data_IF_721629447480
#
_entry.id   IF_721629447480
#
_cell.length_a   1.000
_cell.length_b   1.000
_cell.length_c   1.000
_cell.angle_alpha   90.00
_cell.angle_beta   90.00
_cell.angle_gamma   90.00
#
_symmetry.space_group_name_H-M   'P 1'
#
loop_
_entity.id
_entity.type
_entity.pdbx_description
1 polymer ?
#
# COMPACT_ATOMS: atom_id res chain seq x y z
N UNK A 1 -60.06 -59.33 -7.90
CA UNK A 1 -59.73 -58.55 -9.03
C UNK A 1 -60.53 -56.91 -9.59
N UNK A 2 -59.98 -56.36 -8.92
CA UNK A 2 -58.88 -55.32 -8.79
C UNK A 2 -59.15 -54.02 -7.58
N UNK A 3 -58.11 -53.87 -6.97
CA UNK A 3 -58.30 -52.15 -6.10
C UNK A 3 -58.10 -50.93 -7.05
N UNK A 4 -58.71 -50.14 -6.92
CA UNK A 4 -58.34 -48.88 -7.19
C UNK A 4 -58.11 -47.83 -6.38
N UNK A 5 -56.66 -47.24 -5.87
CA UNK A 5 -56.29 -46.51 -5.12
C UNK A 5 -56.54 -45.44 -5.24
N UNK A 6 -57.86 -44.58 -4.58
CA UNK A 6 -58.05 -43.78 -4.83
C UNK A 6 -57.57 -42.28 -4.34
N UNK A 7 -56.33 -41.68 -5.36
CA UNK A 7 -55.30 -41.07 -4.66
C UNK A 7 -56.48 -39.53 -4.16
N UNK A 8 -56.43 -38.86 -2.96
CA UNK A 8 -57.23 -38.27 -2.24
C UNK A 8 -55.78 -36.66 -2.66
N UNK A 9 -56.09 -36.38 -3.76
CA UNK A 9 -55.48 -34.90 -3.86
C UNK A 9 -56.36 -33.95 -2.88
N UNK A 10 -55.33 -33.57 -1.48
CA UNK A 10 -55.73 -32.79 -0.74
C UNK A 10 -55.85 -31.25 -1.53
N UNK A 11 -56.76 -30.63 -1.72
CA UNK A 11 -57.43 -29.21 -2.75
C UNK A 11 -56.80 -28.58 -1.41
N UNK A 12 -56.20 -27.69 -2.09
CA UNK A 12 -54.98 -26.57 -1.37
C UNK A 12 -55.95 -25.56 -1.19
N UNK A 13 -56.36 -24.73 0.32
CA UNK A 13 -57.38 -23.54 0.30
C UNK A 13 -57.07 -22.46 -0.80
N UNK A 14 -58.21 -21.85 -0.53
CA UNK A 14 -57.74 -20.82 -1.74
C UNK A 14 -56.53 -20.06 -1.32
N UNK A 15 -56.62 -19.47 0.01
CA UNK A 15 -55.52 -18.95 0.53
C UNK A 15 -54.12 -19.39 0.06
N UNK A 16 -53.86 -20.77 -0.15
CA UNK A 16 -52.48 -21.23 0.10
C UNK A 16 -52.02 -21.05 -1.71
N UNK A 17 -53.27 -21.33 -2.67
CA UNK A 17 -53.26 -21.32 -3.81
C UNK A 17 -52.15 -19.65 -4.08
N UNK A 18 -52.99 -18.48 -3.55
CA UNK A 18 -52.83 -17.19 -4.09
C UNK A 18 -51.08 -17.03 -2.93
N UNK A 19 -50.92 -17.43 -1.89
CA UNK A 19 -49.33 -17.19 -1.49
C UNK A 19 -48.81 -18.17 -2.09
N UNK A 20 -48.84 -19.30 -2.85
CA UNK A 20 -48.21 -19.99 -3.50
C UNK A 20 -47.78 -18.98 -5.08
N UNK A 21 -48.35 -18.59 -5.41
CA UNK A 21 -48.66 -17.87 -6.81
C UNK A 21 -48.01 -16.55 -6.26
N UNK A 22 -47.77 -16.04 -5.19
CA UNK A 22 -47.34 -14.35 -4.87
C UNK A 22 -45.67 -14.84 -4.53
N UNK A 23 -45.97 -16.19 -3.83
CA UNK A 23 -44.43 -16.44 -3.41
C UNK A 23 -43.14 -17.12 -4.96
N UNK A 24 -43.83 -17.71 -5.46
CA UNK A 24 -43.53 -18.01 -7.00
C UNK A 24 -42.73 -16.73 -7.94
N UNK A 25 -43.73 -15.96 -7.77
CA UNK A 25 -43.53 -14.78 -8.89
C UNK A 25 -42.28 -13.56 -8.18
N UNK A 26 -42.40 -13.63 -6.45
CA UNK A 26 -41.71 -13.39 -5.68
C UNK A 26 -40.24 -13.89 -5.49
N UNK A 27 -40.13 -15.02 -5.61
CA UNK A 27 -38.61 -15.20 -5.50
C UNK A 27 -38.01 -15.03 -6.28
N UNK A 28 -38.11 -15.78 -7.97
CA UNK A 28 -36.93 -15.13 -9.12
C UNK A 28 -36.49 -13.96 -9.19
N UNK A 29 -37.59 -12.39 -8.31
CA UNK A 29 -37.08 -11.16 -8.56
C UNK A 29 -35.78 -10.83 -7.52
N UNK A 30 -36.12 -11.49 -6.20
CA UNK A 30 -35.30 -11.76 -4.93
C UNK A 30 -33.82 -12.39 -5.75
N UNK A 31 -33.94 -13.19 -6.37
CA UNK A 31 -32.99 -14.17 -6.34
C UNK A 31 -32.24 -13.57 -7.37
N UNK A 32 -32.74 -12.83 -8.39
CA UNK A 32 -32.28 -11.65 -9.55
C UNK A 32 -31.83 -10.62 -8.76
N UNK A 33 -32.19 -10.01 -7.82
CA UNK A 33 -31.32 -8.67 -7.24
C UNK A 33 -30.47 -8.99 -6.70
N UNK A 34 -30.92 -10.04 -5.54
CA UNK A 34 -29.35 -10.71 -4.92
C UNK A 34 -28.05 -11.16 -6.04
N UNK A 35 -28.42 -11.58 -7.19
CA UNK A 35 -27.15 -12.01 -7.92
C UNK A 35 -26.49 -10.64 -8.36
N UNK A 36 -27.60 -9.64 -8.98
CA UNK A 36 -27.16 -8.44 -9.58
C UNK A 36 -26.60 -7.42 -8.49
N UNK A 37 -26.00 -7.94 -6.99
CA UNK A 37 -25.67 -7.38 -5.63
C UNK A 37 -24.66 -7.99 -6.04
N UNK A 38 -24.30 -9.09 -6.10
CA UNK A 38 -23.53 -10.35 -6.10
C UNK A 38 -22.32 -10.02 -7.02
N UNK A 39 -23.03 -9.34 -8.37
CA UNK A 39 -22.12 -9.23 -9.11
C UNK A 39 -21.87 -8.27 -9.26
N UNK A 40 -22.41 -6.94 -8.83
CA UNK A 40 -21.96 -5.52 -8.39
C UNK A 40 -20.91 -5.45 -7.30
N UNK A 41 -21.03 -6.64 -6.29
CA UNK A 41 -20.24 -6.70 -5.37
C UNK A 41 -18.63 -6.94 -5.97
N UNK A 42 -18.33 -8.49 -6.71
CA UNK A 42 -17.74 -8.93 -7.33
C UNK A 42 -16.86 -7.79 -8.01
N UNK A 43 -17.50 -6.98 -8.87
CA UNK A 43 -16.97 -5.66 -9.87
C UNK A 43 -16.19 -4.80 -8.82
N UNK A 44 -16.84 -4.14 -8.23
CA UNK A 44 -16.44 -3.64 -6.73
C UNK A 44 -15.15 -3.89 -6.90
N UNK A 45 -14.93 -5.04 -6.15
CA UNK A 45 -13.33 -5.69 -5.27
C UNK A 45 -12.70 -5.71 -6.32
N UNK A 46 -13.03 -5.94 -7.98
CA UNK A 46 -11.89 -6.26 -8.66
C UNK A 46 -11.47 -4.92 -9.21
N UNK A 47 -12.33 -3.52 -9.43
CA UNK A 47 -11.72 -1.91 -9.09
C UNK A 47 -10.93 -1.74 -8.45
N UNK A 48 -11.09 -2.20 -6.82
CA UNK A 48 -10.59 -1.58 -5.47
C UNK A 48 -8.62 -2.30 -5.57
N UNK A 49 -9.10 -3.60 -6.47
CA UNK A 49 -7.85 -4.47 -6.61
C UNK A 49 -6.74 -3.55 -8.05
N UNK A 50 -7.70 -3.00 -9.26
CA UNK A 50 -6.80 -2.27 -9.95
C UNK A 50 -6.11 -0.88 -9.59
N UNK A 51 -7.46 -0.13 -9.01
CA UNK A 51 -7.05 1.47 -8.51
C UNK A 51 -5.85 0.92 -7.45
N UNK A 52 -5.48 0.52 -6.70
CA UNK A 52 -4.64 -0.06 -5.30
C UNK A 52 -3.59 -0.58 -5.95
N UNK A 53 -3.37 -1.15 -7.03
CA UNK A 53 -1.89 -1.71 -8.22
C UNK A 53 -1.80 -0.64 -8.73
N UNK A 54 -2.77 0.40 -10.00
CA UNK A 54 -2.26 1.23 -10.28
C UNK A 54 -1.78 2.38 -8.97
N UNK A 55 -1.73 2.16 -8.30
CA UNK A 55 -1.31 3.21 -7.19
C UNK A 55 -0.07 2.74 -6.47
N UNK A 56 0.19 1.47 -6.16
CA UNK A 56 1.58 1.23 -6.02
C UNK A 56 2.46 1.53 -7.42
N UNK A 57 2.17 0.84 -8.21
CA UNK A 57 3.19 1.55 -9.47
C UNK A 57 3.48 2.98 -10.21
N UNK A 58 2.42 3.62 -9.57
CA UNK A 58 2.68 5.27 -9.82
C UNK A 58 3.84 5.43 -8.57
N UNK A 59 3.59 4.94 -7.68
CA UNK A 59 4.03 5.37 -6.53
C UNK A 59 5.37 5.23 -6.06
N UNK A 60 5.58 3.96 -7.00
CA UNK A 60 6.99 3.03 -7.26
C UNK A 60 7.91 3.97 -7.97
N UNK A 61 7.11 4.28 -9.07
CA UNK A 61 7.85 5.26 -10.16
C UNK A 61 8.13 6.42 -9.64
N UNK A 62 7.04 7.03 -9.08
CA UNK A 62 7.47 8.51 -8.12
C UNK A 62 8.88 8.90 -7.44
N UNK A 63 9.35 7.58 -6.63
CA UNK A 63 10.37 6.88 -6.13
C UNK A 63 11.44 6.59 -6.90
N UNK A 64 11.11 6.15 -7.73
CA UNK A 64 12.44 5.71 -8.51
C UNK A 64 12.69 7.45 -8.97
N UNK A 65 11.90 7.61 -9.86
CA UNK A 65 12.54 9.62 -10.53
C UNK A 65 13.00 9.95 -9.22
N UNK A 66 12.77 10.54 -8.07
CA UNK A 66 13.34 10.90 -6.90
C UNK A 66 14.82 10.25 -6.89
N UNK A 67 14.94 8.81 -6.44
CA UNK A 67 16.20 8.41 -6.20
C UNK A 67 17.04 8.86 -7.59
N UNK A 68 16.59 8.48 -8.85
CA UNK A 68 16.94 8.73 -10.10
C UNK A 68 17.72 10.23 -10.28
N UNK A 69 17.15 11.46 -9.38
CA UNK A 69 17.37 12.60 -9.66
C UNK A 69 18.53 12.98 -8.31
N UNK A 70 18.09 12.21 -7.52
CA UNK A 70 19.28 12.14 -6.19
C UNK A 70 20.46 11.54 -6.98
N UNK A 71 20.79 10.59 -7.27
CA UNK A 71 21.78 9.83 -8.23
C UNK A 71 22.38 10.62 -8.64
N UNK A 72 21.65 11.26 -10.04
CA UNK A 72 22.65 12.15 -10.64
C UNK A 72 22.65 13.59 -10.10
N UNK A 73 22.59 14.19 -9.08
CA UNK A 73 22.89 15.41 -8.89
C UNK A 73 24.12 14.57 -7.64
N UNK A 74 24.04 13.46 -7.15
CA UNK A 74 24.99 12.97 -6.50
C UNK A 74 26.63 12.55 -7.33
N UNK A 75 26.63 12.11 -8.17
CA UNK A 75 27.57 11.88 -9.41
C UNK A 75 27.64 13.36 -9.87
N UNK A 76 26.72 13.92 -10.42
CA UNK A 76 27.82 15.56 -10.74
C UNK A 76 28.16 16.13 -9.49
N UNK A 77 28.60 16.04 -8.12
CA UNK A 77 29.18 16.79 -6.96
C UNK A 77 30.30 15.97 -7.29
N UNK A 78 29.98 14.06 -7.45
CA UNK A 78 31.50 13.09 -7.17
C UNK A 78 32.47 13.73 -8.28
N UNK A 79 31.97 14.78 -9.10
CA UNK A 79 33.40 15.03 -10.49
C UNK A 79 33.27 16.30 -9.72
N UNK A 80 33.74 16.59 -8.43
CA UNK A 80 33.98 17.95 -7.94
C UNK A 80 35.48 17.61 -7.97
N UNK A 81 36.18 19.20 -8.29
CA UNK A 81 38.15 19.12 -8.50
C UNK A 81 38.16 19.09 -7.29
N UNK A 82 37.44 19.58 -5.93
CA UNK A 82 37.59 20.03 -4.99
C UNK A 82 37.71 18.31 -3.64
N UNK A 83 36.84 17.27 -4.45
CA UNK A 83 37.26 16.05 -3.74
C UNK A 83 38.30 14.70 -4.41
N UNK A 84 39.12 15.93 -5.18
CA UNK A 84 40.65 15.04 -6.01
C UNK A 84 41.39 15.72 -4.47
N UNK A 85 42.42 14.73 -5.02
CA UNK A 85 44.15 14.38 -4.25
C UNK A 85 44.54 16.27 -3.92
N UNK A 86 44.90 16.71 -3.27
CA UNK A 86 45.03 18.22 -2.67
C UNK A 86 43.56 19.59 -3.19
N UNK A 87 42.38 19.00 -3.06
CA UNK A 87 41.33 19.64 -3.73
C UNK A 87 41.20 19.97 -2.48
N UNK A 88 39.93 21.00 -2.58
CA UNK A 88 39.67 22.31 -0.86
C UNK A 88 38.05 21.38 -0.75
N UNK A 89 38.33 20.71 0.51
CA UNK A 89 36.91 19.96 1.32
C UNK A 89 36.15 21.29 1.74
N UNK A 90 36.59 22.49 1.97
CA UNK A 90 35.66 23.30 2.24
C UNK A 90 35.13 23.96 1.44
N UNK A 91 35.69 24.08 0.28
CA UNK A 91 34.29 25.00 -0.84
C UNK A 91 33.86 23.59 -1.04
N UNK A 92 33.83 21.83 -1.15
CA UNK A 92 32.83 21.49 -1.70
C UNK A 92 31.96 20.99 0.02
N UNK A 93 32.27 21.54 1.11
CA UNK A 93 31.47 21.32 1.76
C UNK A 93 29.92 22.48 2.13
N UNK A 94 30.71 23.51 1.48
CA UNK A 94 29.60 24.88 0.88
C UNK A 94 29.03 24.53 -0.32
N UNK A 95 29.33 23.90 -1.38
CA UNK A 95 28.99 23.59 -2.47
C UNK A 95 27.46 23.00 -1.98
N UNK A 96 28.04 21.65 -1.41
CA UNK A 96 27.14 20.71 -1.17
C UNK A 96 26.24 20.61 0.00
N UNK A 97 26.06 21.68 0.92
CA UNK A 97 25.56 22.33 1.38
C UNK A 97 24.41 23.32 0.65
N UNK A 98 24.76 23.75 -0.36
CA UNK A 98 24.15 24.71 -1.78
C UNK A 98 22.71 24.14 -2.05
N UNK A 99 23.67 22.83 -2.65
CA UNK A 99 22.86 21.33 -3.71
C UNK A 99 21.35 20.97 -1.99
N UNK A 100 21.81 21.28 -1.23
CA UNK A 100 20.58 20.06 -0.22
C UNK A 100 20.03 21.07 0.48
N UNK A 101 20.55 22.71 0.65
CA UNK A 101 19.69 23.71 1.35
C UNK A 101 17.66 23.12 1.57
N UNK A 102 17.81 22.83 0.91
CA UNK A 102 15.97 22.69 1.01
C UNK A 102 15.20 21.17 0.89
N UNK A 103 16.34 20.64 1.56
CA UNK A 103 15.91 18.83 1.17
C UNK A 103 15.69 17.64 2.68
N UNK A 104 16.46 18.83 3.52
CA UNK A 104 16.49 17.99 4.60
C UNK A 104 17.43 16.69 4.98
N UNK A 105 18.46 16.50 4.05
CA UNK A 105 19.14 15.67 3.83
C UNK A 105 20.72 15.65 3.98
N UNK A 106 21.55 14.97 4.24
CA UNK A 106 22.91 15.42 4.76
C UNK A 106 24.07 15.08 3.66
N UNK A 107 25.03 15.79 2.98
CA UNK A 107 25.85 14.83 2.41
C UNK A 107 27.12 14.04 3.25
N UNK A 108 27.54 13.20 2.57
CA UNK A 108 29.03 12.82 3.60
C UNK A 108 30.06 12.25 2.59
N UNK A 109 30.57 12.07 2.95
CA UNK A 109 31.69 11.38 2.18
C UNK A 109 32.55 9.86 3.23
N UNK A 110 32.77 8.71 2.41
CA UNK A 110 33.78 8.15 3.59
C UNK A 110 34.76 7.23 2.60
N UNK A 111 35.96 6.90 3.31
CA UNK A 111 36.72 6.10 2.55
C UNK A 111 36.47 4.69 2.69
N UNK A 112 37.24 3.61 2.37
CA UNK A 112 36.82 2.39 2.51
C UNK A 112 37.00 1.66 3.79
N UNK A 113 37.78 2.42 4.99
CA UNK A 113 37.37 1.67 6.41
C UNK A 113 35.81 2.21 6.68
N UNK A 114 35.36 3.01 6.25
CA UNK A 114 34.23 3.81 6.95
C UNK A 114 34.03 5.16 7.58
N UNK A 115 35.73 5.65 7.68
CA UNK A 115 36.16 7.27 8.31
C UNK A 115 35.32 7.80 7.02
N UNK A 116 34.48 8.59 8.12
CA UNK A 116 33.95 9.91 7.47
C UNK A 116 34.68 11.24 6.88
N UNK A 117 35.07 11.96 5.96
CA UNK A 117 35.98 13.09 5.69
C UNK A 117 35.18 13.68 5.41
N UNK A 118 34.27 13.96 5.33
CA UNK A 118 33.02 15.45 5.02
C UNK A 118 31.83 14.67 5.77
N UNK A 119 30.83 15.54 5.83
CA UNK A 119 29.75 15.73 6.58
C UNK A 119 28.97 16.92 6.91
N UNK A 120 28.15 16.79 6.00
CA UNK A 120 27.51 18.35 6.27
C UNK A 120 26.14 18.30 7.26
N UNK A 121 26.23 17.47 7.99
CA UNK A 121 25.25 17.17 9.14
C UNK A 121 26.12 18.18 10.36
N UNK A 122 27.36 18.38 10.36
CA UNK A 122 28.13 19.06 11.31
C UNK A 122 28.68 20.20 10.38
N UNK A 123 29.18 21.31 11.52
CA UNK A 123 30.01 22.29 11.48
C UNK A 123 31.04 21.52 10.16
N UNK A 124 31.93 22.38 9.10
CA UNK A 124 33.25 21.62 8.55
C UNK A 124 34.32 21.98 9.29
N UNK A 125 35.17 20.45 9.58
CA UNK A 125 36.37 20.51 10.33
C UNK A 125 36.18 20.07 12.16
N UNK A 126 34.74 19.57 12.41
CA UNK A 126 34.35 19.26 13.23
C UNK A 126 35.01 17.75 13.54
N UNK A 127 35.40 17.07 14.56
CA UNK A 127 36.07 15.40 14.20
C UNK A 127 34.60 14.53 13.98
N UNK A 128 34.86 13.72 13.25
CA UNK A 128 34.09 12.63 12.18
C UNK A 128 34.50 11.79 12.87
N UNK A 129 32.93 10.75 13.21
CA UNK A 129 33.16 9.36 13.78
C UNK A 129 33.34 8.37 12.51
N UNK A 130 33.89 7.21 12.65
CA UNK A 130 34.01 6.14 12.16
C UNK A 130 32.49 5.47 11.69
N UNK A 131 32.23 5.35 10.83
CA UNK A 131 30.70 4.51 10.57
C UNK A 131 30.64 2.92 10.51
N UNK A 132 30.03 2.71 11.39
CA UNK A 132 29.78 1.27 11.48
C UNK A 132 28.86 0.37 11.53
N UNK A 133 27.51 0.94 11.21
CA UNK A 133 26.63 0.16 10.33
C UNK A 133 26.71 -0.62 9.21
N UNK A 134 26.54 -2.02 9.76
CA UNK A 134 26.76 -2.85 8.29
C UNK A 134 26.16 -2.60 7.22
N UNK A 135 24.74 -2.05 6.74
CA UNK A 135 23.75 -1.75 5.84
C UNK A 135 25.07 -0.73 5.27
N UNK A 136 24.85 0.90 5.66
CA UNK A 136 25.98 1.15 4.70
C UNK A 136 27.13 1.15 4.53
N UNK A 137 27.70 -0.11 5.63
CA UNK A 137 29.09 -0.36 4.59
C UNK A 137 29.27 -1.08 3.85
N UNK A 138 27.85 -2.30 3.44
CA UNK A 138 27.99 -2.89 2.59
C UNK A 138 27.37 -2.25 1.29
N UNK A 139 26.41 -0.99 1.74
CA UNK A 139 25.91 -0.22 0.03
C UNK A 139 27.76 0.90 -0.01
N UNK A 140 28.51 0.70 0.65
CA UNK A 140 30.03 1.49 0.34
C UNK A 140 30.88 0.78 -0.37
N UNK A 141 30.93 -0.53 0.07
CA UNK A 141 31.34 -1.50 -0.49
C UNK A 141 30.90 -2.06 -1.96
N UNK A 142 29.60 -1.97 -2.14
CA UNK A 142 29.01 -2.34 -3.63
C UNK A 142 29.18 -1.33 -4.68
N UNK A 143 29.34 0.06 -3.96
CA UNK A 143 30.25 0.74 -4.73
C UNK A 143 31.35 0.82 -5.46
N UNK A 144 32.13 0.69 -4.05
CA UNK A 144 33.86 0.66 -4.62
C UNK A 144 33.93 -0.86 -5.55
N UNK A 145 33.35 -1.95 -5.53
CA UNK A 145 33.75 -3.04 -6.37
C UNK A 145 32.65 -3.01 -7.98
N UNK A 146 31.41 -1.88 -7.96
CA UNK A 146 31.06 -1.94 -8.88
C UNK A 146 31.42 -0.64 -9.76
N UNK A 147 31.87 0.31 -9.02
CA UNK A 147 32.18 1.61 -9.62
C UNK A 147 30.77 2.42 -9.84
N UNK A 148 29.57 2.00 -9.46
CA UNK A 148 27.98 2.13 -9.65
C UNK A 148 27.16 2.99 -8.63
N UNK A 149 26.40 3.99 -8.82
CA UNK A 149 25.79 4.23 -7.45
C UNK A 149 24.62 3.36 -7.10
N UNK A 150 24.77 3.19 -5.86
CA UNK A 150 23.92 2.46 -4.87
C UNK A 150 22.98 2.85 -4.35
N UNK A 151 22.02 2.13 -4.02
CA UNK A 151 20.41 2.49 -3.42
C UNK A 151 20.65 1.66 -1.84
N UNK A 152 21.07 1.82 -0.53
CA UNK A 152 20.78 1.30 0.52
C UNK A 152 19.19 0.68 0.84
N UNK A 153 19.32 -0.02 2.02
CA UNK A 153 18.20 -0.56 2.97
C UNK A 153 17.89 0.49 3.81
N UNK A 154 17.53 0.42 4.98
CA UNK A 154 17.27 1.71 6.14
C UNK A 154 18.75 1.00 7.18
N UNK A 155 19.12 2.45 7.23
CA UNK A 155 20.29 2.30 8.05
C UNK A 155 20.38 3.17 9.28
N UNK A 156 21.14 3.10 10.71
CA UNK A 156 21.05 4.05 11.33
C UNK A 156 22.39 4.98 11.18
N UNK A 157 21.91 6.32 10.99
CA UNK A 157 23.12 7.42 11.13
C UNK A 157 24.08 7.61 11.86
N UNK A 158 25.29 7.10 12.24
CA UNK A 158 26.05 7.30 13.11
C UNK A 158 26.29 8.64 13.68
N UNK A 159 26.16 9.63 13.18
CA UNK A 159 26.10 10.83 13.38
C UNK A 159 25.07 11.69 14.09
N UNK A 160 24.22 10.97 12.99
CA UNK A 160 22.52 11.78 13.69
C UNK A 160 21.85 10.65 14.51
N UNK A 161 21.93 8.98 14.31
CA UNK A 161 21.38 8.88 14.86
C UNK A 161 19.96 8.17 14.74
N UNK A 162 19.39 8.62 13.99
CA UNK A 162 18.55 8.49 12.68
C UNK A 162 18.51 7.65 11.98
N UNK A 163 17.38 6.85 11.78
CA UNK A 163 16.77 6.20 10.67
C UNK A 163 16.79 6.83 9.22
N UNK A 164 17.53 6.33 8.68
CA UNK A 164 18.19 7.27 6.88
C UNK A 164 17.95 6.21 5.95
N UNK A 165 17.75 6.75 4.58
CA UNK A 165 18.40 5.86 3.44
C UNK A 165 19.39 6.56 2.92
N UNK A 166 20.44 5.51 2.80
CA UNK A 166 21.91 6.66 1.73
C UNK A 166 21.27 5.92 -0.14
N UNK A 167 22.03 7.07 -0.84
CA UNK A 167 22.09 6.67 -2.27
C UNK A 167 23.68 7.09 -2.52
N UNK A 168 24.85 5.80 -2.57
CA UNK A 168 25.94 6.15 -2.62
C UNK A 168 26.46 6.62 -4.30
N UNK A 169 27.15 7.16 -4.27
CA UNK A 169 27.81 7.21 -5.83
C UNK A 169 29.43 7.27 -5.52
N UNK A 170 30.47 6.36 -6.23
CA UNK A 170 31.75 6.63 -6.11
C UNK A 170 32.53 8.01 -6.74
N UNK A 171 33.08 7.80 -5.52
CA UNK A 171 34.37 9.48 -6.14
C UNK A 171 35.64 8.68 -6.88
N UNK A 172 35.72 8.97 -7.94
CA UNK A 172 36.82 8.15 -8.65
C UNK A 172 38.20 8.81 -8.22
N UNK A 173 39.50 7.92 -8.13
CA UNK A 173 40.46 8.62 -7.64
C UNK A 173 41.40 7.93 -8.69
N UNK A 174 42.24 7.93 -9.61
CA UNK A 174 43.42 7.88 -10.45
C UNK A 174 42.55 6.68 -10.96
N UNK A 175 41.33 6.62 -11.53
CA UNK A 175 40.81 5.56 -12.31
C UNK A 175 39.49 4.43 -11.09
N UNK A 176 40.28 4.50 -9.99
CA UNK A 176 39.86 3.71 -9.20
C UNK A 176 38.19 4.79 -7.72
N UNK A 177 37.72 3.65 -7.71
CA UNK A 177 36.54 4.13 -6.58
C UNK A 177 37.51 4.23 -4.97
N UNK A 178 37.78 5.34 -4.58
CA UNK A 178 38.14 5.86 -3.71
C UNK A 178 37.61 6.24 -2.62
N UNK A 179 36.49 6.48 -2.60
CA UNK A 179 35.57 6.97 -1.70
C UNK A 179 34.05 7.00 -2.39
N UNK A 180 33.41 7.02 -1.19
CA UNK A 180 31.74 6.67 -1.16
C UNK A 180 30.91 8.09 -0.87
N UNK A 181 30.88 9.05 -1.43
CA UNK A 181 29.72 9.93 -1.81
C UNK A 181 28.33 9.85 -1.72
N UNK A 182 27.62 10.40 -0.54
CA UNK A 182 26.96 10.15 -0.14
C UNK A 182 25.37 11.30 -0.42
N UNK A 183 24.28 11.09 -0.09
CA UNK A 183 23.20 11.62 0.42
C UNK A 183 22.25 10.79 1.31
N UNK A 184 22.23 11.39 2.35
CA UNK A 184 21.43 10.45 3.13
C UNK A 184 20.13 10.92 3.14
N UNK A 185 19.42 10.89 2.97
CA UNK A 185 17.85 10.90 3.16
C UNK A 185 17.23 10.61 4.39
N UNK A 186 16.21 11.48 4.68
CA UNK A 186 15.40 11.31 5.57
C UNK A 186 13.95 10.47 5.54
N UNK A 187 13.30 9.57 5.78
CA UNK A 187 12.24 9.06 5.27
C UNK A 187 11.43 9.55 5.33
N UNK A 188 10.98 10.68 6.28
CA UNK A 188 10.00 11.41 6.61
C UNK A 188 9.88 12.57 5.41
N UNK A 189 10.80 12.64 4.47
CA UNK A 189 10.72 13.06 3.22
C UNK A 189 9.67 12.83 2.50
N UNK A 190 10.15 10.91 2.41
CA UNK A 190 8.88 9.90 1.72
C UNK A 190 7.80 9.64 1.78
N UNK A 191 7.37 9.50 3.24
CA UNK A 191 6.13 9.76 4.00
C UNK A 191 5.39 11.06 3.72
N UNK A 192 5.94 12.84 3.25
CA UNK A 192 5.10 13.02 3.19
C UNK A 192 4.78 13.34 1.48
N UNK A 193 5.56 12.54 0.46
CA UNK A 193 4.91 12.44 -1.09
C UNK A 193 3.85 11.33 -0.64
N UNK A 194 4.19 10.10 0.40
CA UNK A 194 3.12 9.14 0.15
C UNK A 194 1.90 9.86 0.65
N UNK A 195 1.58 10.56 1.90
CA UNK A 195 0.41 11.36 2.45
C UNK A 195 -0.22 12.01 1.05
N UNK A 196 0.68 12.55 0.67
CA UNK A 196 0.02 13.50 -0.62
C UNK A 196 -1.36 12.99 -1.66
N UNK A 197 -0.49 11.48 -1.69
CA UNK A 197 -1.09 10.98 -2.78
C UNK A 197 -2.09 9.78 -2.54
N UNK A 198 -1.64 9.20 -1.39
CA UNK A 198 -2.81 8.24 -0.73
C UNK A 198 -4.42 9.07 -0.50
N UNK A 199 -4.92 8.01 -1.06
CA UNK A 199 -6.68 8.34 -0.76
C UNK A 199 -6.89 8.12 0.39
N UNK A 200 -8.32 8.63 0.98
CA UNK A 200 -8.56 8.77 2.07
C UNK A 200 -8.79 7.28 2.38
N UNK A 201 -8.89 6.81 4.46
CA UNK A 201 -8.56 5.59 4.92
C UNK A 201 -7.67 4.67 4.38
N UNK A 202 -6.98 4.69 2.95
CA UNK A 202 -6.08 4.13 2.09
C UNK A 202 -4.62 4.12 3.30
N UNK A 203 -3.43 3.09 3.16
CA UNK A 203 -2.38 3.26 3.92
C UNK A 203 -1.57 2.45 2.54
N UNK A 204 -0.13 3.94 2.32
CA UNK A 204 0.62 3.35 1.20
C UNK A 204 1.72 3.37 2.13
N UNK A 205 2.56 2.40 1.67
CA UNK A 205 4.28 1.60 2.71
C UNK A 205 5.56 1.74 1.38
N UNK A 206 6.15 2.23 2.19
CA UNK A 206 7.97 1.57 1.29
C UNK A 206 8.23 0.73 2.11
N UNK A 207 8.48 -0.63 1.60
CA UNK A 207 9.19 -1.74 2.54
C UNK A 207 11.02 -1.70 1.54
N UNK A 208 11.53 -1.88 2.40
CA UNK A 208 12.92 -2.46 2.00
C UNK A 208 13.01 -3.75 1.49
N UNK A 209 14.64 -3.64 0.94
CA UNK A 209 15.12 -5.39 0.76
C UNK A 209 14.82 -6.53 1.45
N UNK A 210 14.61 -5.62 2.84
CA UNK A 210 14.46 -6.61 4.53
C UNK A 210 13.47 -6.66 5.27
N UNK A 211 12.63 -6.42 4.47
CA UNK A 211 11.16 -6.17 5.00
C UNK A 211 11.22 -4.91 6.36
N UNK A 212 11.93 -4.15 6.50
CA UNK A 212 11.59 -3.07 7.09
C UNK A 212 10.60 -1.76 6.96
N UNK A 213 10.16 -1.23 7.65
CA UNK A 213 9.11 -0.05 6.72
C UNK A 213 10.14 1.14 6.57
N UNK A 214 9.76 1.72 5.50
CA UNK A 214 10.82 2.61 5.29
C UNK A 214 9.88 4.04 5.32
N UNK A 215 8.99 4.17 4.78
CA UNK A 215 7.94 4.91 4.98
C UNK A 215 6.37 4.66 4.90
N UNK A 216 6.07 5.29 5.09
CA UNK A 216 4.39 5.18 5.89
C UNK A 216 3.37 6.49 5.31
N UNK A 217 2.54 6.57 4.86
CA UNK A 217 1.48 7.44 4.34
C UNK A 217 0.92 8.40 5.51
N UNK A 218 0.43 6.94 6.72
CA UNK A 218 0.21 7.28 8.03
C UNK A 218 0.87 6.91 9.32
N UNK A 219 0.62 7.27 10.49
CA UNK A 219 1.58 7.15 12.05
C UNK A 219 3.19 6.51 11.44
N UNK A 220 3.87 7.59 10.42
CA UNK A 220 5.37 6.68 10.26
C UNK A 220 6.57 7.15 10.80
N UNK A 221 6.23 7.86 12.19
CA UNK A 221 7.20 7.98 12.99
C UNK A 221 6.89 6.81 13.89
N UNK A 222 5.86 6.18 14.04
CA UNK A 222 5.76 4.94 14.97
C UNK A 222 6.57 3.81 14.56
N UNK A 223 5.93 3.47 12.67
CA UNK A 223 6.48 2.52 12.23
C UNK A 223 7.19 2.43 11.58
N UNK A 224 8.41 3.65 11.36
CA UNK A 224 9.19 3.58 11.02
C UNK A 224 10.34 2.29 11.54
N UNK A 225 11.13 1.93 10.22
CA UNK A 225 11.79 0.73 10.73
C UNK A 225 11.67 -0.37 11.87
N UNK A 226 10.25 -0.72 11.64
CA UNK A 226 9.76 -2.00 12.17
C UNK A 226 9.61 -2.81 10.98
N UNK A 227 9.31 -4.14 11.21
CA UNK A 227 9.40 -5.03 10.05
C UNK A 227 7.69 -5.06 9.75
N UNK A 228 7.65 -5.36 8.67
CA UNK A 228 6.25 -5.60 7.45
C UNK A 228 5.73 -6.24 8.85
N UNK A 229 4.10 -6.35 8.21
CA UNK A 229 3.37 -7.79 8.64
C UNK A 229 3.87 -8.83 8.05
N UNK A 230 3.71 -10.12 9.02
CA UNK A 230 3.86 -11.12 8.05
C UNK A 230 3.00 -11.83 6.77
N UNK A 231 2.04 -11.64 6.72
CA UNK A 231 1.54 -11.68 5.57
C UNK A 231 1.87 -11.11 4.26
N UNK A 232 2.12 -9.51 4.46
CA UNK A 232 3.23 -8.91 3.96
C UNK A 232 4.37 -9.47 3.00
N UNK A 233 5.22 -10.13 4.11
CA UNK A 233 6.47 -10.78 4.00
C UNK A 233 6.29 -12.02 3.02
N UNK A 234 5.51 -12.77 3.48
CA UNK A 234 5.05 -13.73 2.72
C UNK A 234 4.46 -14.04 1.65
N UNK A 235 4.03 -12.99 0.61
CA UNK A 235 3.03 -13.13 0.10
C UNK A 235 3.17 -11.77 -1.29
N UNK A 236 4.36 -11.12 -0.92
CA UNK A 236 5.09 -10.36 -1.43
C UNK A 236 6.29 -10.50 -2.00
N UNK A 237 6.48 -11.59 -2.37
CA UNK A 237 8.07 -12.18 -3.05
C UNK A 237 8.27 -11.89 -4.67
N UNK A 238 7.07 -11.67 -5.51
CA UNK A 238 7.38 -11.40 -6.85
C UNK A 238 7.57 -10.04 -6.90
N UNK A 239 7.42 -9.09 -8.84
CA UNK A 239 7.31 -7.76 -9.11
C UNK A 239 6.22 -7.20 -8.54
N UNK A 240 5.17 -7.68 -8.15
CA UNK A 240 4.17 -7.16 -7.88
C UNK A 240 3.05 -8.06 -7.87
N UNK A 241 1.83 -7.89 -7.41
CA UNK A 241 0.24 -8.27 -7.03
C UNK A 241 -0.45 -7.72 -6.23
N UNK A 242 -1.16 -9.10 -5.90
CA UNK A 242 -2.47 -8.26 -4.99
C UNK A 242 -2.53 -9.61 -3.59
N UNK A 243 -2.89 -8.87 -2.71
CA UNK A 243 -2.86 -9.61 -1.34
C UNK A 243 -3.66 -9.57 -0.69
N UNK A 244 -4.41 -10.62 0.37
CA UNK A 244 -5.34 -9.73 1.27
C UNK A 244 -4.75 -9.43 2.68
N UNK A 245 -4.87 -9.47 3.49
CA UNK A 245 -3.71 -8.60 4.71
C UNK A 245 -4.30 -8.09 5.88
N UNK A 246 -3.61 -7.46 6.41
CA UNK A 246 -3.85 -6.73 7.54
C UNK A 246 -2.61 -5.56 7.86
N UNK A 247 -3.12 -4.22 8.37
CA UNK A 247 -1.81 -2.96 8.57
C UNK A 247 -1.40 -3.75 9.59
N UNK A 248 -0.44 -2.62 9.88
CA UNK A 248 0.43 -3.00 11.28
C UNK A 248 -0.64 -2.72 12.66
N UNK A 249 -1.75 -2.12 12.50
CA UNK A 249 -2.88 -1.41 13.18
C UNK A 249 -3.40 -3.13 13.41
N UNK A 250 -3.62 -3.87 12.78
CA UNK A 250 -4.85 -4.73 12.81
C UNK A 250 -5.69 -5.19 11.55
N UNK A 251 -6.01 -3.82 10.99
CA UNK A 251 -7.18 -3.69 10.39
C UNK A 251 -6.88 -4.66 8.78
N UNK A 252 -7.97 -5.21 8.25
CA UNK A 252 -8.02 -5.97 7.46
C UNK A 252 -8.16 -4.99 6.01
N UNK A 253 -7.24 -5.51 5.11
CA UNK A 253 -6.84 -4.62 4.06
C UNK A 253 -7.06 -5.88 2.68
N UNK A 254 -7.50 -5.23 1.90
CA UNK A 254 -7.32 -5.55 0.58
C UNK A 254 -5.68 -4.95 0.13
N UNK A 255 -4.67 -5.57 -0.16
CA UNK A 255 -3.10 -4.97 -0.08
C UNK A 255 -3.33 -5.08 -2.09
N UNK A 256 -2.08 -3.83 -2.55
CA UNK A 256 -1.55 -4.36 -3.47
C UNK A 256 -0.20 -4.04 -3.49
N UNK A 257 0.89 -4.67 -4.48
CA UNK A 257 2.37 -4.11 -4.38
C UNK A 257 3.24 -4.21 -5.45
N UNK A 258 3.89 -3.36 -5.73
CA UNK A 258 4.73 -3.37 -6.71
C UNK A 258 6.35 -3.15 -5.97
N UNK A 259 7.11 -4.08 -6.90
CA UNK A 259 8.47 -3.76 -6.41
C UNK A 259 9.70 -2.93 -7.18
N UNK A 260 10.12 -1.85 -6.86
CA UNK A 260 11.30 -1.84 -7.46
C UNK A 260 12.24 -2.31 -8.17
N UNK A 261 13.00 -2.31 -9.49
CA UNK A 261 13.63 -3.13 -10.13
C UNK A 261 15.02 -2.17 -9.74
N UNK A 262 15.06 -0.77 -9.24
CA UNK A 262 15.79 0.51 -8.90
C UNK A 262 16.78 -0.11 -7.47
N UNK A 263 15.88 0.25 -6.73
CA UNK A 263 16.15 -0.26 -5.54
C UNK A 263 15.81 -1.84 -4.67
N UNK A 264 14.72 -2.47 -5.49
CA UNK A 264 14.48 -3.45 -4.57
C UNK A 264 13.65 -3.23 -3.49
N UNK A 265 13.26 -2.20 -3.23
CA UNK A 265 12.03 -2.01 -2.24
C UNK A 265 10.85 -2.21 -3.25
N UNK A 266 9.84 -2.33 -1.93
CA UNK A 266 8.56 -2.78 -2.33
C UNK A 266 7.50 -1.61 -1.64
N UNK A 267 6.65 -0.95 -2.85
CA UNK A 267 5.68 0.19 -2.26
C UNK A 267 4.19 -0.78 -1.86
N UNK A 268 3.50 -0.89 -1.17
CA UNK A 268 2.56 -1.50 -0.45
C UNK A 268 1.17 -0.30 -0.19
N UNK A 269 0.37 -1.26 -0.77
CA UNK A 269 -1.39 -0.12 -1.24
C UNK A 269 -1.94 -1.03 -0.38
N UNK A 270 -2.55 -0.57 0.93
CA UNK A 270 -3.79 -1.27 1.76
C UNK A 270 -4.85 -0.43 1.47
N UNK A 271 -6.45 -1.41 0.98
CA UNK A 271 -6.99 -0.49 0.95
C UNK A 271 -8.32 -1.26 2.04
N UNK A 272 -8.93 -0.53 2.91
CA UNK A 272 -9.95 -1.07 4.00
C UNK A 272 -10.94 -1.79 3.53
N UNK A 273 -10.45 -3.26 4.43
CA UNK A 273 -11.94 -4.28 3.97
C UNK A 273 -13.15 -3.21 4.30
N UNK A 274 -13.25 -2.67 5.09
CA UNK A 274 -14.47 -2.00 4.76
C UNK A 274 -15.03 -0.91 4.14
N UNK A 275 -14.05 -0.34 3.46
CA UNK A 275 -14.20 0.06 2.13
C UNK A 275 -14.84 -0.75 1.08
N UNK A 276 -13.94 -1.35 1.05
CA UNK A 276 -14.57 -2.65 0.08
C UNK A 276 -15.98 -3.41 0.30
N UNK A 277 -16.74 -3.49 1.46
CA UNK A 277 -17.96 -4.14 2.37
C UNK A 277 -18.79 -3.04 2.40
N UNK A 278 -18.20 -1.82 2.51
CA UNK A 278 -19.13 -1.08 2.98
C UNK A 278 -20.90 -0.68 2.11
N UNK A 279 -20.62 -0.95 1.09
CA UNK A 279 -21.93 -0.48 -0.01
C UNK A 279 -22.80 -1.68 -0.14
N UNK A 280 -22.21 -2.88 0.04
CA UNK A 280 -22.92 -3.89 0.19
C UNK A 280 -23.97 -4.46 1.31
N UNK A 281 -23.26 -4.14 2.48
CA UNK A 281 -24.05 -4.04 3.63
C UNK A 281 -25.31 -3.19 3.57
N UNK A 282 -25.36 -2.58 3.53
CA UNK A 282 -26.74 -1.39 3.52
C UNK A 282 -27.50 -1.68 2.12
N UNK A 283 -27.09 -2.10 0.68
CA UNK A 283 -27.99 -2.71 -0.33
C UNK A 283 -28.35 -3.82 0.32
N UNK A 284 -27.96 -4.84 0.87
CA UNK A 284 -28.55 -6.12 1.59
C UNK A 284 -29.42 -6.24 2.15
N UNK A 285 -29.20 -5.00 3.14
CA UNK A 285 -30.40 -5.20 3.98
C UNK A 285 -31.56 -4.40 3.32
N UNK A 286 -31.53 -3.40 2.18
CA UNK A 286 -32.30 -2.72 1.48
C UNK A 286 -33.07 -3.73 0.92
N UNK A 287 -32.15 -4.60 0.25
CA UNK A 287 -32.75 -5.82 -0.40
C UNK A 287 -33.93 -6.78 0.22
N UNK A 288 -33.47 -7.44 1.35
CA UNK A 288 -34.09 -8.06 2.30
C UNK A 288 -34.87 -7.24 2.76
N UNK A 289 -34.88 -6.29 3.15
CA UNK A 289 -36.13 -4.96 3.78
C UNK A 289 -37.02 -4.94 2.78
N UNK A 290 -37.01 -5.24 1.67
CA UNK A 290 -37.97 -4.89 0.43
C UNK A 290 -38.63 -6.04 0.02
N UNK A 291 -38.11 -7.69 0.34
CA UNK A 291 -38.20 -8.88 0.19
C UNK A 291 -39.51 -8.86 1.00
N UNK A 292 -39.00 -8.77 2.12
CA UNK A 292 -39.96 -8.75 3.69
C UNK A 292 -40.82 -8.13 3.64
N UNK A 293 -40.56 -6.99 3.18
CA UNK A 293 -42.11 -5.88 2.86
C UNK A 293 -43.02 -6.03 2.15
N UNK A 294 -42.34 -6.66 0.77
CA UNK A 294 -43.44 -7.57 -0.46
C UNK A 294 -44.08 -8.27 0.11
N UNK A 295 -43.81 -9.65 1.06
CA UNK A 295 -44.48 -10.62 1.20
C UNK A 295 -45.65 -9.95 2.14
N UNK A 296 -45.01 -9.40 3.09
CA UNK A 296 -45.97 -8.36 4.27
C UNK A 296 -47.30 -8.29 3.37
N UNK A 297 -47.02 -7.34 2.67
CA UNK A 297 -48.05 -6.61 1.41
C UNK A 297 -48.29 -7.78 1.01
N UNK A 298 -48.23 -8.98 0.42
CA UNK A 298 -49.18 -9.69 -0.09
C UNK A 298 -49.61 -10.88 0.84
N UNK A 299 -49.46 -10.73 2.25
CA UNK A 299 -50.27 -11.53 2.93
C UNK A 299 -51.37 -10.60 3.17
N UNK A 300 -50.44 -9.52 3.55
CA UNK A 300 -52.10 -8.39 3.68
C UNK A 300 -52.95 -8.26 2.96
N UNK A 301 -52.88 -7.99 2.03
CA UNK A 301 -53.58 -8.44 0.65
C UNK A 301 -54.68 -9.27 0.53
N UNK A 302 -53.94 -10.73 1.02
CA UNK A 302 -54.54 -11.82 1.07
C UNK A 302 -55.34 -12.28 1.79
N UNK A 303 -55.39 -11.77 3.17
CA UNK A 303 -56.17 -11.38 4.25
C UNK A 303 -57.05 -10.69 3.95
N UNK A 304 -56.89 -9.70 3.51
CA UNK A 304 -57.93 -8.29 3.23
C UNK A 304 -59.03 -8.69 2.28
N UNK A 305 -58.66 -9.71 1.08
CA UNK A 305 -59.71 -10.14 0.05
C UNK A 305 -60.71 -11.32 0.55
N UNK A 306 -59.89 -12.40 1.68
CA UNK A 306 -60.32 -12.84 2.32
C UNK A 306 -61.24 -12.91 3.29
N UNK A 307 -61.08 -11.52 3.94
CA UNK A 307 -62.31 -11.12 4.54
C UNK A 307 -63.73 -10.35 4.25
N UNK A 308 -62.88 -9.74 2.85
CA UNK A 308 -64.37 -9.21 2.25
C UNK A 308 -65.34 -10.53 1.60
N UNK A 309 -64.60 -11.54 0.83
CA UNK A 309 -65.19 -12.35 0.37
C UNK A 309 -66.57 -13.03 1.49
N UNK A 310 -66.59 -13.06 2.76
CA UNK A 310 -67.26 -13.51 4.03
C UNK A 310 -68.03 -12.32 4.56
N UNK A 311 -68.71 -11.13 3.31
CA UNK A 311 -69.94 -10.68 3.49
C UNK A 311 -71.07 -11.25 3.99
N UNK A 312 -71.52 -11.01 4.79
CA UNK A 312 -73.35 -12.07 5.41
C UNK A 312 -73.87 -11.96 4.00
N UNK A 313 -73.89 -12.83 3.57
CA UNK A 313 -75.33 -12.97 2.53
C UNK A 313 -76.85 -13.10 3.06
N UNK A 314 -77.03 -12.22 3.83
CA UNK A 314 -78.79 -12.14 4.64
C UNK A 314 -79.57 -11.56 3.36
N UNK A 315 -80.35 -12.83 2.92
CA UNK A 315 -81.72 -12.50 2.16
C UNK A 315 -82.19 -14.14 1.97
#
# INVERSE_FOLDING_TARGET
MHPSSAFRHRALSTRARLVLLVTAVLIPVVLFAGFLLWRFAAAERVRYEHDALELSHQVSAAIDRELIGLTAALEALATSPSLQPGGDLAAFDTQARAVLRNRGSFIAMRDRTGQQIVNTSRPFGSPLPVSTDPILLAADRQAFETGKPVVSDLYTGTTTGLKLVLIDAPVMVRGQAAFALNIALDPARLSEILASVAPPEWTVAIIDSRDRIVARSRQHERYLGSEATPDLRTHTTGAGGIWNGQTLEGMAVLGAYTRSSLSGWRVAVGVPASAVHAPLRQMTWILLGSAAAVLAASIALAVWFAEGIVGPWDD
#
